data_IF_635490611153
#
_entry.id   IF_635490611153
#
_cell.length_a   1.000
_cell.length_b   1.000
_cell.length_c   1.000
_cell.angle_alpha   90.00
_cell.angle_beta   90.00
_cell.angle_gamma   90.00
#
_symmetry.space_group_name_H-M   'P 1'
#
loop_
_entity.id
_entity.type
_entity.pdbx_description
1 polymer ?
#
# COMPACT_ATOMS: atom_id res chain seq x y z
N UNK A 1 1.11 7.85 9.17
CA UNK A 1 1.95 9.31 9.36
C UNK A 1 1.55 10.25 8.00
N UNK A 2 1.36 9.66 7.00
CA UNK A 2 1.19 10.62 5.82
C UNK A 2 -0.10 11.49 6.06
N UNK A 3 -0.76 10.85 6.01
CA UNK A 3 -2.35 12.10 6.48
C UNK A 3 -2.54 12.55 7.76
N UNK A 4 -1.64 11.93 8.50
CA UNK A 4 -1.44 13.09 10.29
C UNK A 4 -0.80 14.50 9.46
N UNK A 5 -0.03 14.05 8.34
CA UNK A 5 0.85 14.93 7.34
C UNK A 5 -0.21 15.60 6.73
N UNK A 6 -1.48 15.80 6.47
CA UNK A 6 -2.41 16.64 5.27
C UNK A 6 -2.37 16.20 4.34
N UNK A 7 -1.53 15.17 4.10
CA UNK A 7 -1.78 14.27 2.52
C UNK A 7 -2.96 14.17 2.52
N UNK A 8 -3.31 14.58 0.92
CA UNK A 8 -4.66 14.07 0.01
C UNK A 8 -4.69 13.03 -0.94
N UNK A 9 -3.50 12.58 -1.77
CA UNK A 9 -2.84 11.28 -1.76
C UNK A 9 -1.73 10.81 -1.97
N UNK A 10 -2.20 9.90 -1.44
CA UNK A 10 -0.66 8.81 -1.55
C UNK A 10 -0.31 8.04 -2.42
N UNK A 11 1.14 7.69 -3.32
CA UNK A 11 1.11 7.48 -4.33
C UNK A 11 2.34 5.65 -3.74
N UNK A 12 1.97 4.86 -4.08
CA UNK A 12 2.58 3.71 -3.53
C UNK A 12 3.17 2.79 -4.62
N UNK A 13 4.60 3.01 -5.11
CA UNK A 13 4.98 2.44 -5.88
C UNK A 13 5.85 1.09 -5.43
N UNK A 14 5.24 0.25 -6.24
CA UNK A 14 5.93 -1.16 -5.69
C UNK A 14 6.64 -2.06 -6.63
N UNK A 15 7.22 -3.02 -6.21
CA UNK A 15 7.50 -4.35 -7.09
C UNK A 15 7.40 -5.68 -6.39
N UNK A 16 6.35 -6.34 -6.45
CA UNK A 16 5.95 -7.12 -6.09
C UNK A 16 5.66 -8.21 -7.49
N UNK A 17 5.82 -9.93 -7.20
CA UNK A 17 5.44 -10.87 -7.26
C UNK A 17 4.13 -11.39 -7.15
N UNK A 18 3.44 -12.19 -8.13
CA UNK A 18 1.97 -13.22 -8.09
C UNK A 18 2.66 -13.71 -6.78
N UNK A 19 3.13 -14.79 -6.37
CA UNK A 19 3.58 -15.51 -5.53
C UNK A 19 3.80 -15.20 -3.67
N UNK A 20 4.19 -14.05 -3.76
CA UNK A 20 4.74 -13.34 -2.83
C UNK A 20 3.37 -12.57 -1.64
N UNK A 21 2.92 -11.79 -2.81
CA UNK A 21 1.64 -10.68 -1.82
C UNK A 21 0.65 -10.68 -2.87
N UNK A 22 0.29 -11.25 -3.88
CA UNK A 22 -0.76 -10.90 -4.55
C UNK A 22 -2.30 -10.66 -4.31
N UNK A 23 -2.19 -11.83 -3.35
CA UNK A 23 -3.69 -11.73 -2.30
C UNK A 23 -4.17 -10.73 -1.45
N UNK A 24 -2.95 -9.82 -0.93
CA UNK A 24 -2.51 -8.49 -0.57
C UNK A 24 -2.97 -7.86 -1.01
N UNK A 25 -3.00 -7.62 -2.38
CA UNK A 25 -2.93 -6.38 -3.30
C UNK A 25 -4.21 -5.75 -3.17
N UNK A 26 -5.29 -6.17 -3.29
CA UNK A 26 -6.67 -5.32 -3.17
C UNK A 26 -7.15 -5.13 -1.95
N UNK A 27 -6.11 -5.37 -1.09
CA UNK A 27 -6.38 -4.61 0.82
C UNK A 27 -5.93 -3.77 1.15
N UNK A 28 -4.61 -3.75 0.58
CA UNK A 28 -3.43 -2.87 1.91
C UNK A 28 -3.74 -1.09 1.73
N UNK A 29 -3.54 -0.90 0.06
CA UNK A 29 -3.72 -0.01 -0.37
C UNK A 29 -4.94 0.48 -0.09
N UNK A 30 -5.93 -0.28 -0.43
CA UNK A 30 -7.13 0.15 -0.48
C UNK A 30 -7.87 0.36 1.21
N UNK A 31 -7.65 -0.13 2.19
CA UNK A 31 -7.24 0.09 3.18
C UNK A 31 -6.87 1.07 3.80
N UNK A 32 -5.37 1.61 3.44
CA UNK A 32 -4.85 2.68 3.47
C UNK A 32 -6.32 4.39 3.26
N UNK A 33 -6.52 4.03 1.90
CA UNK A 33 -7.21 4.69 1.77
C UNK A 33 -8.60 5.24 2.69
N UNK A 34 -9.44 4.27 2.86
CA UNK A 34 -10.37 4.25 4.01
C UNK A 34 -9.82 4.44 5.47
N UNK A 35 -9.08 3.90 6.01
CA UNK A 35 -8.39 4.40 7.07
C UNK A 35 -8.18 5.88 7.35
N UNK A 36 -7.61 6.64 6.43
CA UNK A 36 -7.02 8.16 6.20
C UNK A 36 -7.95 9.17 5.70
N UNK A 37 -9.39 8.86 5.04
CA UNK A 37 -9.74 9.38 3.98
C UNK A 37 -9.46 10.35 3.25
N UNK A 38 -8.11 9.57 2.47
CA UNK A 38 -7.47 10.15 1.15
C UNK A 38 -7.28 9.43 -0.05
N UNK A 39 -6.83 10.03 -1.11
CA UNK A 39 -6.92 8.78 -2.63
C UNK A 39 -5.67 8.27 -1.73
N UNK A 40 -5.63 6.68 -2.24
CA UNK A 40 -4.44 5.96 -2.66
C UNK A 40 -4.03 5.88 -4.07
N UNK A 41 -2.60 5.36 -4.63
CA UNK A 41 -2.38 5.32 -5.77
C UNK A 41 -1.66 3.78 -6.16
N UNK A 42 -2.06 2.90 -6.01
CA UNK A 42 -1.07 1.50 -6.25
C UNK A 42 -0.69 1.00 -7.06
N UNK A 43 0.52 0.88 -7.51
CA UNK A 43 1.23 1.07 -8.59
C UNK A 43 2.33 -0.36 -8.54
N UNK A 44 2.19 -1.44 -9.61
CA UNK A 44 3.09 -2.07 -9.53
C UNK A 44 4.40 -2.76 -10.83
N UNK A 45 5.11 -2.68 -10.98
CA UNK A 45 5.76 -3.07 -12.12
C UNK A 45 4.45 -4.70 -12.74
N UNK A 46 4.80 -4.47 -14.12
CA UNK A 46 4.48 -5.84 -15.45
C UNK A 46 5.49 -6.38 -15.55
N UNK A 47 5.52 -7.75 -15.94
CA UNK A 47 6.22 -8.72 -16.35
C UNK A 47 7.40 -9.38 -15.89
N UNK A 48 7.93 -10.37 -16.04
CA UNK A 48 9.24 -11.19 -15.64
C UNK A 48 10.91 -10.80 -16.25
N UNK A 49 11.56 -10.58 -14.98
CA UNK A 49 13.03 -9.93 -15.35
C UNK A 49 13.98 -11.20 -14.97
N UNK A 50 15.13 -10.93 -16.00
CA UNK A 50 15.78 -12.00 -15.44
C UNK A 50 17.02 -11.35 -15.50
N UNK A 51 18.19 -12.04 -14.23
CA UNK A 51 19.25 -11.85 -14.29
C UNK A 51 20.38 -12.15 -14.84
N UNK A 52 21.95 -11.81 -14.79
CA UNK A 52 23.01 -12.39 -15.07
C UNK A 52 23.24 -13.19 -14.66
N UNK A 53 23.71 -13.15 -12.82
CA UNK A 53 24.16 -14.21 -12.19
C UNK A 53 23.16 -14.96 -11.12
N UNK A 54 22.71 -16.02 -10.91
CA UNK A 54 22.23 -16.88 -9.77
C UNK A 54 21.99 -16.37 -8.31
N UNK A 55 20.76 -16.04 -7.92
CA UNK A 55 20.56 -15.94 -6.59
C UNK A 55 19.68 -17.18 -6.26
N UNK A 56 19.61 -16.80 -4.79
CA UNK A 56 18.41 -17.54 -3.88
C UNK A 56 17.16 -16.88 -3.39
N UNK A 57 15.99 -17.26 -2.98
CA UNK A 57 15.10 -16.50 -2.48
C UNK A 57 14.57 -17.29 -0.83
N UNK A 58 16.04 -17.71 -0.18
CA UNK A 58 15.72 -18.22 1.04
C UNK A 58 14.66 -19.17 1.10
N UNK A 59 14.05 -20.00 0.50
CA UNK A 59 12.76 -20.63 0.44
C UNK A 59 13.82 -22.28 0.09
N UNK A 60 14.91 -22.61 0.19
CA UNK A 60 15.66 -23.44 0.34
C UNK A 60 15.62 -24.44 -1.19
N UNK A 61 14.81 -23.89 -1.95
CA UNK A 61 15.22 -24.24 -3.62
C UNK A 61 16.36 -23.91 -4.44
N UNK A 62 16.71 -24.03 -5.23
CA UNK A 62 18.26 -24.29 -5.90
C UNK A 62 17.81 -22.50 -6.62
N UNK A 63 19.45 -22.07 -6.92
CA UNK A 63 19.19 -21.26 -7.61
C UNK A 63 19.01 -20.68 -8.38
N UNK A 64 18.69 -19.48 -8.76
CA UNK A 64 17.86 -19.32 -10.09
C UNK A 64 18.03 -17.66 -10.50
N UNK A 65 18.13 -17.36 -11.89
CA UNK A 65 17.81 -16.10 -12.32
C UNK A 65 16.74 -15.01 -12.70
N UNK A 66 15.40 -15.72 -12.51
CA UNK A 66 14.48 -15.10 -12.43
C UNK A 66 13.99 -14.76 -11.21
N UNK A 67 13.44 -12.98 -11.48
CA UNK A 67 12.94 -12.49 -9.82
C UNK A 67 11.23 -13.48 -9.90
N UNK A 68 10.67 -13.97 -10.67
CA UNK A 68 9.27 -14.14 -10.55
C UNK A 68 8.37 -13.01 -11.72
N UNK A 69 7.17 -13.08 -11.51
CA UNK A 69 6.53 -12.51 -12.71
C UNK A 69 5.63 -11.35 -11.62
N UNK A 70 6.04 -9.80 -11.90
CA UNK A 70 5.27 -8.55 -11.73
C UNK A 70 3.22 -9.21 -12.30
N UNK A 71 2.86 -8.90 -11.12
CA UNK A 71 1.41 -8.71 -11.97
C UNK A 71 0.29 -7.59 -12.25
N UNK A 72 1.29 -6.31 -11.98
CA UNK A 72 0.45 -5.19 -12.72
C UNK A 72 -0.34 -4.99 -11.25
N UNK A 73 -1.95 -5.00 -12.15
CA UNK A 73 -2.89 -4.63 -11.11
C UNK A 73 -3.27 -3.10 -10.90
N UNK A 74 -2.14 -1.95 -11.27
CA UNK A 74 -2.14 -0.83 -10.92
C UNK A 74 -3.73 -0.34 -10.19
N UNK A 75 -3.69 0.39 -9.51
CA UNK A 75 -5.08 1.08 -9.08
C UNK A 75 -5.35 1.91 -8.32
N UNK A 76 -6.61 2.88 -7.98
CA UNK A 76 -6.75 3.93 -7.45
C UNK A 76 -7.86 3.63 -6.49
N UNK A 77 -7.79 4.07 -5.59
CA UNK A 77 -8.93 4.09 -4.34
C UNK A 77 -9.29 5.37 -3.90
N UNK A 78 -10.45 5.66 -3.54
CA UNK A 78 -10.78 6.88 -3.11
C UNK A 78 -10.97 6.92 -1.50
N UNK A 79 -11.39 7.86 -1.26
CA UNK A 79 -11.34 8.19 0.63
C UNK A 79 -12.68 7.17 0.83
N UNK A 80 -13.91 7.06 0.07
CA UNK A 80 -14.83 6.53 0.30
C UNK A 80 -14.29 5.02 0.18
N UNK A 81 -13.80 4.58 0.07
CA UNK A 81 -13.37 2.89 -0.39
C UNK A 81 -13.87 2.65 -1.43
N UNK A 82 -14.40 3.30 -2.64
CA UNK A 82 -14.33 3.05 -4.00
C UNK A 82 -13.49 3.00 -4.70
N UNK A 83 -12.73 2.32 -5.78
CA UNK A 83 -11.56 2.07 -6.34
C UNK A 83 -11.94 1.62 -7.97
N UNK A 84 -11.08 1.99 -8.62
CA UNK A 84 -10.75 1.74 -10.32
C UNK A 84 -10.83 -0.22 -9.92
N UNK A 85 -11.05 -0.45 -11.32
CA UNK A 85 -10.39 -2.02 -11.41
C UNK A 85 -8.71 -1.62 -11.80
N UNK A 86 -8.33 -2.75 -12.03
CA UNK A 86 -6.85 -3.00 -11.60
C UNK A 86 -6.44 -3.33 -13.02
N UNK A 87 -5.76 -2.31 -13.64
CA UNK A 87 -4.23 -2.17 -15.02
C UNK A 87 -4.20 -4.07 -15.10
N UNK A 88 -4.38 -4.06 -16.63
CA UNK A 88 -3.58 -5.28 -17.19
C UNK A 88 -2.57 -5.79 -16.14
N UNK A 89 -2.29 -7.33 -16.27
CA UNK A 89 -1.19 -8.12 -15.25
C UNK A 89 0.11 -8.07 -15.94
N UNK A 90 0.05 -8.17 -17.38
CA UNK A 90 1.29 -8.58 -18.42
C UNK A 90 1.73 -7.05 -19.02
N UNK A 91 1.03 -6.35 -19.63
CA UNK A 91 1.27 -5.15 -20.39
C UNK A 91 1.48 -3.86 -19.64
N UNK A 92 2.49 -3.10 -19.90
CA UNK A 92 2.52 -1.73 -19.99
C UNK A 92 0.97 -1.53 -20.22
N UNK A 93 0.87 -0.39 -19.01
CA UNK A 93 -0.37 0.43 -19.18
C UNK A 93 -0.45 1.84 -18.10
N UNK A 94 -1.07 2.66 -18.63
CA UNK A 94 -1.90 4.04 -17.97
C UNK A 94 -2.96 4.41 -17.67
N UNK A 95 -3.23 4.77 -16.12
CA UNK A 95 -4.00 4.77 -15.80
C UNK A 95 -4.46 6.30 -15.45
N UNK A 96 -5.33 6.47 -16.50
CA UNK A 96 -5.74 7.70 -15.96
C UNK A 96 -6.94 8.01 -15.27
N UNK A 97 -7.47 8.87 -14.01
CA UNK A 97 -8.23 9.21 -13.05
C UNK A 97 -8.74 10.66 -12.82
N UNK A 98 -10.03 11.11 -13.12
CA UNK A 98 -10.19 12.65 -12.43
C UNK A 98 -10.78 12.73 -10.83
N UNK A 99 -9.82 12.81 -10.05
CA UNK A 99 -10.18 13.01 -8.83
C UNK A 99 -11.04 14.27 -8.15
N UNK A 100 -11.95 14.18 -7.63
CA UNK A 100 -12.65 15.61 -6.93
C UNK A 100 -11.64 15.43 -4.93
N UNK A 101 -10.54 16.71 -5.02
CA UNK A 101 -10.00 16.30 -3.69
C UNK A 101 -10.82 16.86 -2.60
N UNK A 102 -11.65 17.46 -2.80
CA UNK A 102 -12.51 17.56 -1.46
C UNK A 102 -13.45 16.45 -0.95
N UNK A 103 -14.10 15.55 -1.66
CA UNK A 103 -13.90 14.43 -1.22
C UNK A 103 -13.52 13.75 0.42
N UNK A 104 -12.16 14.12 0.12
CA UNK A 104 -11.48 13.73 1.37
C UNK A 104 -11.52 14.32 2.49
N UNK A 105 -12.34 16.12 2.74
CA UNK A 105 -12.57 16.19 3.38
C UNK A 105 -14.18 15.73 4.18
N UNK A 106 -15.34 15.86 2.54
CA UNK A 106 -16.43 15.06 3.08
C UNK A 106 -16.39 13.85 3.82
N UNK A 107 -15.64 12.97 3.57
CA UNK A 107 -15.65 11.54 3.91
C UNK A 107 -14.96 11.76 5.21
N UNK A 108 -14.02 12.41 5.98
CA UNK A 108 -13.77 12.78 6.84
C UNK A 108 -14.35 13.33 7.77
N UNK A 109 -15.31 14.29 7.21
CA UNK A 109 -16.47 15.32 8.51
C UNK A 109 -17.54 14.05 8.61
N UNK A 110 -17.98 13.23 7.37
CA UNK A 110 -18.73 12.06 7.55
C UNK A 110 -18.75 10.92 8.43
N UNK A 111 -17.30 10.15 8.62
CA UNK A 111 -16.90 9.03 9.21
C UNK A 111 -16.41 9.27 10.89
N UNK A 112 -15.45 10.53 10.83
CA UNK A 112 -15.16 11.03 11.90
C UNK A 112 -14.28 10.61 12.28
N UNK A 113 -12.88 9.45 11.55
CA UNK A 113 -11.99 8.66 11.89
C UNK A 113 -11.28 9.82 12.51
N UNK A 114 -10.89 10.83 11.79
CA UNK A 114 -9.95 11.78 12.39
C UNK A 114 -10.00 11.81 13.73
N UNK A 115 -11.25 12.35 14.43
CA UNK A 115 -11.95 12.97 15.27
C UNK A 115 -11.89 12.09 16.82
N UNK A 116 -11.63 10.73 16.44
CA UNK A 116 -11.96 9.48 16.94
C UNK A 116 -10.50 8.61 17.12
N UNK A 117 -9.28 9.16 16.51
CA UNK A 117 -8.13 8.57 16.43
C UNK A 117 -7.39 8.65 17.41
N UNK A 118 -7.56 9.48 18.53
CA UNK A 118 -6.63 9.51 20.15
C UNK A 118 -5.24 9.02 19.77
N UNK A 119 -4.42 9.93 18.59
CA UNK A 119 -2.91 9.62 18.55
C UNK A 119 -2.48 10.23 19.39
N UNK A 120 -2.44 10.62 20.69
CA UNK A 120 -1.77 10.75 22.36
C UNK A 120 -1.70 9.29 23.15
N UNK A 121 -2.75 8.73 23.33
CA UNK A 121 -3.66 7.41 23.75
C UNK A 121 -1.73 6.41 22.63
N UNK A 122 -2.20 6.10 21.55
CA UNK A 122 -1.29 5.62 21.10
C UNK A 122 0.26 5.95 21.31
N UNK A 123 0.58 7.01 21.01
CA UNK A 123 1.85 7.74 20.84
C UNK A 123 2.39 6.97 22.49
N UNK A 124 1.53 7.55 23.79
CA UNK A 124 2.25 6.99 24.99
C UNK A 124 2.10 5.10 25.36
N UNK A 125 1.40 4.72 24.53
CA UNK A 125 1.37 3.19 24.40
C UNK A 125 2.36 2.46 23.67
N UNK A 126 2.24 2.95 22.71
CA UNK A 126 3.95 2.51 21.59
C UNK A 126 5.16 3.18 22.85
N UNK A 127 5.54 3.93 23.00
CA UNK A 127 6.17 4.34 23.56
C UNK A 127 7.15 3.33 24.98
N UNK A 128 5.51 3.09 25.78
CA UNK A 128 6.16 2.29 26.92
C UNK A 128 6.21 0.72 26.66
N UNK A 129 5.39 0.53 25.31
CA UNK A 129 5.93 -1.11 24.94
C UNK A 129 7.50 -0.97 24.11
N UNK A 130 7.82 -0.21 23.41
CA UNK A 130 9.34 0.03 23.08
C UNK A 130 10.59 0.36 24.38
N UNK A 131 10.06 0.54 25.43
CA UNK A 131 10.77 0.91 26.79
C UNK A 131 11.27 -0.28 27.49
N UNK A 132 9.70 -1.21 27.37
CA UNK A 132 10.00 -2.84 28.23
C UNK A 132 10.72 -3.57 27.47
N UNK A 133 10.93 -2.91 25.57
CA UNK A 133 11.70 -4.09 25.32
C UNK A 133 13.34 -4.09 25.45
N UNK A 134 13.28 -2.39 25.60
CA UNK A 134 15.02 -1.99 25.65
C UNK A 134 15.30 -2.74 27.77
N UNK A 135 14.71 -2.98 28.15
CA UNK A 135 15.01 -3.82 29.69
C UNK A 135 15.48 -5.04 29.43
N UNK A 136 15.34 -6.00 28.45
CA UNK A 136 15.41 -7.43 28.43
C UNK A 136 16.34 -7.81 27.72
N UNK A 137 17.38 -6.51 27.46
CA UNK A 137 18.59 -7.34 26.93
C UNK A 137 19.81 -6.13 27.99
#
# INVERSE_FOLDING_TARGET
MYGLNGAEIVFNPCATIDTLSETLWPIEARCAAVANNYFTVAINRVGTETFPNEFTSGDTKPGHTDFGHFFGSSYITGPDGVRTPGLDRIHNGLLIAEVDLNSCRQVRDSWGFRMTQRPELYAESLTEYVKKLQHKH
#
